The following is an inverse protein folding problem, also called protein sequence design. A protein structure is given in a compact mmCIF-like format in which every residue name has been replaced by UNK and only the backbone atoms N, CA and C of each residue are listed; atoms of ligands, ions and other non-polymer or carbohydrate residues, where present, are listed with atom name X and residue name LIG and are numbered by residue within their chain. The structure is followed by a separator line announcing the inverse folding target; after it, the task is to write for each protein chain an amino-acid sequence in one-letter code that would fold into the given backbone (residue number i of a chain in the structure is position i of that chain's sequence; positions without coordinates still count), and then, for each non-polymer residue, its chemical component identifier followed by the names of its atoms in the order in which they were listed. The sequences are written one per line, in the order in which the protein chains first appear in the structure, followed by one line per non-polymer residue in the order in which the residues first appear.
data_IF_817402951290
#
_entry.id   IF_817402951290
#
_cell.length_a   1.000
_cell.length_b   1.000
_cell.length_c   1.000
_cell.angle_alpha   90.00
_cell.angle_beta   90.00
_cell.angle_gamma   90.00
#
_symmetry.space_group_name_H-M   'P 1'
#
loop_
_entity.id
_entity.type
_entity.pdbx_description
1 polymer ?
#
# COMPACT_ATOMS: atom_id res chain seq x y z
N UNK A 1 -5.10 -4.29 -15.78
CA UNK A 1 -5.05 -4.44 -14.37
C UNK A 1 -4.72 -3.26 -13.61
N UNK A 2 -5.13 -2.63 -12.86
CA UNK A 2 -5.64 -0.97 -12.04
C UNK A 2 -4.34 -1.14 -10.99
N UNK A 3 -3.52 -1.95 -10.31
CA UNK A 3 -2.76 -2.31 -9.89
C UNK A 3 -1.39 -1.58 -10.72
N UNK A 4 -0.56 -0.88 -9.88
CA UNK A 4 0.56 -0.30 -10.31
C UNK A 4 1.72 -0.91 -9.56
N UNK A 5 2.83 -1.57 -10.04
CA UNK A 5 4.12 -1.93 -9.52
C UNK A 5 4.72 -0.55 -9.27
N UNK A 6 5.39 -0.94 -8.13
CA UNK A 6 6.08 0.44 -7.27
C UNK A 6 6.98 0.24 -7.34
N UNK A 7 7.88 0.89 -7.50
CA UNK A 7 9.29 1.20 -6.84
C UNK A 7 9.74 1.81 -5.65
N UNK A 8 11.43 1.73 -4.96
CA UNK A 8 11.38 2.94 -4.05
C UNK A 8 11.30 3.99 -4.85
N UNK A 9 11.81 4.41 -6.46
CA UNK A 9 11.82 5.08 -6.56
C UNK A 9 10.65 6.22 -7.09
N UNK A 10 9.67 5.61 -7.25
CA UNK A 10 8.39 5.61 -7.58
C UNK A 10 7.79 6.28 -6.50
N UNK A 11 7.80 5.34 -5.13
CA UNK A 11 7.83 6.28 -3.93
C UNK A 11 7.94 7.29 -3.58
N UNK A 12 9.30 7.81 -4.06
CA UNK A 12 9.65 9.57 -3.45
C UNK A 12 8.99 10.26 -4.22
N UNK A 13 8.74 9.79 -5.66
CA UNK A 13 7.94 10.84 -6.44
C UNK A 13 6.46 10.76 -5.69
N UNK A 14 5.70 9.87 -5.58
CA UNK A 14 4.49 9.83 -5.53
C UNK A 14 3.85 9.65 -4.30
N UNK A 15 4.63 9.54 -3.58
CA UNK A 15 3.83 8.76 -1.95
C UNK A 15 4.77 10.10 -1.21
N UNK A 16 6.07 9.94 -1.05
CA UNK A 16 6.85 10.64 -0.22
C UNK A 16 8.79 11.09 -0.24
N UNK A 17 8.89 12.55 -0.06
CA UNK A 17 9.88 12.53 -0.43
C UNK A 17 10.89 11.96 0.32
N UNK A 18 11.35 11.06 0.15
CA UNK A 18 12.31 10.13 1.48
C UNK A 18 13.62 11.03 2.12
N UNK A 19 14.37 11.90 1.14
CA UNK A 19 15.44 12.99 1.15
C UNK A 19 14.78 13.74 2.27
N UNK A 20 13.66 14.18 2.23
CA UNK A 20 13.27 15.02 2.83
C UNK A 20 12.54 14.69 4.02
N UNK A 21 12.31 13.36 4.36
CA UNK A 21 11.73 12.63 5.59
C UNK A 21 12.39 13.34 7.15
N UNK A 22 11.68 14.00 7.67
CA UNK A 22 11.56 14.29 8.92
C UNK A 22 10.96 13.56 9.61
N UNK A 23 10.56 14.43 11.22
CA UNK A 23 9.32 13.64 11.84
C UNK A 23 8.06 13.53 11.57
N UNK A 24 7.84 14.43 9.79
CA UNK A 24 6.41 14.78 9.87
C UNK A 24 6.29 13.38 8.71
N UNK A 25 5.23 13.37 8.67
CA UNK A 25 4.65 12.29 7.16
C UNK A 25 3.81 13.24 6.51
N UNK A 26 4.57 13.35 4.82
CA UNK A 26 3.93 14.17 4.27
C UNK A 26 3.02 13.44 3.09
N UNK A 27 1.99 13.03 2.40
CA UNK A 27 1.73 12.77 2.08
C UNK A 27 1.73 13.31 0.36
N UNK A 28 2.13 13.24 -0.69
CA UNK A 28 2.42 13.80 -1.98
C UNK A 28 1.03 13.55 -2.83
N UNK A 29 0.60 12.06 -2.80
CA UNK A 29 -0.33 11.80 -4.07
C UNK A 29 -2.28 13.01 -3.48
N UNK A 30 -2.72 12.75 -4.64
CA UNK A 30 -4.06 13.68 -4.83
C UNK A 30 -5.24 12.16 -4.94
N UNK A 31 -4.56 11.33 -4.28
CA UNK A 31 -5.42 10.54 -3.96
C UNK A 31 -5.14 9.48 -2.68
N UNK A 32 -5.88 8.93 -1.43
CA UNK A 32 -6.11 8.32 -0.81
C UNK A 32 -5.49 7.06 -1.16
N UNK A 33 -4.30 6.10 -0.81
CA UNK A 33 -3.12 5.40 -1.50
C UNK A 33 -3.37 3.64 -0.44
N UNK A 34 -3.17 2.92 -1.14
CA UNK A 34 -2.97 1.22 -0.09
C UNK A 34 -1.50 0.58 -1.53
N UNK A 35 -0.88 0.25 -0.41
CA UNK A 35 0.49 -0.47 -0.89
C UNK A 35 0.59 -1.91 -0.26
N UNK A 36 0.53 -2.52 -1.40
CA UNK A 36 0.25 -4.20 -0.45
C UNK A 36 1.84 -4.67 -0.92
N UNK A 37 2.79 -4.83 0.23
CA UNK A 37 4.31 -5.63 0.23
C UNK A 37 3.76 -6.86 0.06
N UNK A 38 4.43 -7.44 -0.67
CA UNK A 38 4.61 -9.10 -1.31
C UNK A 38 5.90 -9.19 -1.44
N UNK A 39 5.70 -10.34 -1.58
CA UNK A 39 6.95 -11.44 -2.39
C UNK A 39 6.51 -12.33 -3.22
N UNK A 40 7.31 -12.89 -4.42
CA UNK A 40 6.64 -13.71 -5.43
C UNK A 40 6.28 -15.39 -5.05
N UNK A 41 7.26 -15.15 -4.09
CA UNK A 41 7.30 -16.96 -3.42
C UNK A 41 6.39 -16.68 -2.32
N UNK A 42 5.65 -15.70 -1.80
CA UNK A 42 4.62 -15.56 -0.88
C UNK A 42 3.22 -16.21 -0.74
N UNK A 43 2.97 -17.49 -0.77
CA UNK A 43 1.53 -18.06 -0.62
C UNK A 43 0.70 -17.49 0.04
N UNK A 44 0.25 -16.43 1.14
CA UNK A 44 -0.76 -15.93 1.52
C UNK A 44 -0.68 -14.35 0.55
N UNK A 45 0.51 -13.96 0.31
CA UNK A 45 0.45 -12.69 -1.20
C UNK A 45 -0.41 -13.24 -2.17
N UNK A 46 0.06 -14.15 -2.87
CA UNK A 46 -0.93 -14.70 -3.84
C UNK A 46 -2.48 -15.30 -3.99
N UNK A 47 -2.67 -15.17 -2.88
CA UNK A 47 -3.97 -15.77 -2.17
C UNK A 47 -5.46 -14.44 -2.19
N UNK A 48 -4.15 -13.24 -1.73
CA UNK A 48 -5.00 -12.23 -1.65
C UNK A 48 -4.78 -11.16 -3.46
N UNK A 49 -3.88 -11.56 -3.78
CA UNK A 49 -3.46 -10.53 -5.35
C UNK A 49 -4.94 -10.86 -5.45
N UNK A 50 -5.88 -11.33 -6.05
CA UNK A 50 -6.97 -11.27 -6.92
C UNK A 50 -8.03 -10.26 -6.17
N UNK A 51 -7.78 -10.29 -4.79
CA UNK A 51 -8.84 -9.53 -4.15
C UNK A 51 -8.00 -8.23 -4.29
N UNK A 52 -7.08 -7.96 -3.97
CA UNK A 52 -6.01 -6.67 -4.01
C UNK A 52 -6.53 -5.74 -5.57
N UNK A 53 -6.38 -6.67 -6.60
CA UNK A 53 -7.24 -6.39 -7.83
C UNK A 53 -8.33 -6.15 -8.03
N UNK A 54 -9.03 -6.39 -7.38
CA UNK A 54 -10.82 -6.49 -7.46
C UNK A 54 -10.55 -4.59 -6.91
N UNK A 55 -9.97 -4.43 -5.60
CA UNK A 55 -10.25 -3.26 -5.04
C UNK A 55 -9.70 -2.10 -5.91
N UNK A 56 -8.54 -2.42 -6.62
CA UNK A 56 -8.46 -1.41 -7.61
C UNK A 56 -9.01 -1.49 -8.31
N UNK A 57 -10.17 -1.89 -9.05
CA UNK A 57 -10.99 -2.05 -10.15
C UNK A 57 -12.47 -1.56 -9.64
N UNK A 58 -12.73 -1.67 -8.71
CA UNK A 58 -13.59 -1.09 -8.05
C UNK A 58 -13.73 0.23 -7.18
N UNK A 59 -12.51 0.78 -7.13
CA UNK A 59 -12.08 1.57 -6.25
C UNK A 59 -11.26 2.96 -7.32
N UNK A 60 -11.35 2.50 -9.04
CA UNK A 60 -10.44 3.51 -9.61
C UNK A 60 -11.17 4.77 -9.51
N UNK A 61 -10.44 5.44 -9.64
CA UNK A 61 -10.50 7.14 -9.69
C UNK A 61 -10.47 7.57 -7.92
N UNK A 62 -10.71 7.08 -7.59
CA UNK A 62 -11.45 6.95 -6.08
C UNK A 62 -10.00 6.66 -4.74
N UNK A 63 -9.38 5.49 -5.34
CA UNK A 63 -7.75 5.48 -4.12
C UNK A 63 -6.70 4.47 -5.41
N UNK A 64 -5.52 5.13 -5.08
CA UNK A 64 -4.70 4.43 -6.17
C UNK A 64 -4.08 3.25 -5.53
N UNK A 65 -3.99 2.37 -6.22
CA UNK A 65 -3.45 0.77 -5.26
C UNK A 65 -1.99 0.41 -6.24
N UNK A 66 -0.73 0.46 -4.99
CA UNK A 66 0.52 -0.17 -5.27
C UNK A 66 0.77 -1.56 -5.00
N UNK A 67 1.65 -1.95 -5.64
CA UNK A 67 2.24 -3.29 -4.79
C UNK A 67 3.83 -3.12 -5.14
N UNK A 68 4.45 -3.32 -4.19
CA UNK A 68 5.25 -3.01 -4.02
C UNK A 68 6.38 -4.88 -3.41
N UNK A 69 7.06 -5.20 -4.43
CA UNK A 69 7.86 -6.36 -4.48
C UNK A 69 9.21 -6.25 -3.29
N UNK A 70 9.07 -6.55 -1.85
CA UNK A 70 9.81 -6.30 -1.03
C UNK A 70 11.54 -7.16 -0.91
N UNK A 71 11.61 -8.00 -2.26
CA UNK A 71 12.61 -8.72 -2.46
C UNK A 71 13.59 -7.58 -3.55
N UNK A 72 12.72 -6.97 -4.66
CA UNK A 72 13.43 -6.16 -5.42
C UNK A 72 13.87 -4.53 -5.20
N UNK A 73 12.73 -4.42 -3.57
CA UNK A 73 12.74 -2.92 -3.14
C UNK A 73 13.15 -2.76 -0.98
N UNK A 74 14.32 -3.60 -1.46
CA UNK A 74 14.47 -3.68 0.77
C UNK A 74 14.63 -2.49 1.06
N UNK A 75 15.10 -1.45 0.46
CA UNK A 75 15.12 0.03 1.19
C UNK A 75 13.73 0.36 1.90
N UNK A 76 12.61 0.12 0.73
CA UNK A 76 11.30 0.76 1.50
C UNK A 76 10.65 -0.16 2.54
N UNK A 77 11.11 -1.29 2.01
CA UNK A 77 10.51 -2.53 3.10
C UNK A 77 11.14 -2.10 4.60
N UNK A 78 12.15 -1.95 4.34
CA UNK A 78 12.82 -2.01 5.80
C UNK A 78 12.33 -0.64 6.47
N UNK A 79 12.18 0.57 5.95
CA UNK A 79 11.66 2.17 6.16
C UNK A 79 9.97 1.60 6.74
N UNK A 80 9.53 1.19 5.99
CA UNK A 80 8.27 0.68 6.96
C UNK A 80 8.06 0.12 8.29
N UNK A 81 9.48 -0.91 8.24
CA UNK A 81 9.60 -2.00 9.18
C UNK A 81 8.97 -3.27 8.88
N UNK A 82 8.99 -3.44 7.53
CA UNK A 82 8.15 -4.65 6.77
C UNK A 82 8.74 -6.05 7.57
N UNK A 83 8.30 -6.94 8.28
CA UNK A 83 8.73 -8.42 8.75
C UNK A 83 7.81 -9.28 8.18
N UNK A 84 6.69 -9.25 7.92
CA UNK A 84 5.50 -10.06 7.62
C UNK A 84 4.95 -9.91 6.56
N UNK A 85 4.88 -10.77 5.32
CA UNK A 85 4.08 -9.95 4.26
C UNK A 85 2.80 -11.28 4.45
N UNK A 86 1.65 -10.64 3.54
CA UNK A 86 1.50 -9.93 2.78
C UNK A 86 1.10 -8.75 3.97
N UNK A 87 1.77 -7.36 4.12
CA UNK A 87 1.29 -6.23 4.72
C UNK A 87 0.43 -5.18 3.74
N UNK A 88 -0.57 -4.69 4.34
CA UNK A 88 -0.80 -3.99 3.55
C UNK A 88 -0.67 -2.46 4.53
N UNK A 89 -0.24 -1.49 3.40
CA UNK A 89 -0.37 -0.09 4.38
C UNK A 89 -1.58 1.01 3.61
N UNK A 90 -2.65 1.54 4.21
CA UNK A 90 -3.59 2.21 4.12
C UNK A 90 -3.30 3.64 4.18
N UNK A 91 -3.20 4.50 3.29
CA UNK A 91 -2.68 6.32 3.29
C UNK A 91 -4.07 6.94 2.95
N UNK A 92 -4.04 7.78 3.95
CA UNK A 92 -5.46 8.73 4.03
C UNK A 92 -4.90 9.82 3.53
N UNK A 93 -5.53 10.35 2.89
CA UNK A 93 -5.13 12.20 2.21
C UNK A 93 -4.27 12.71 3.52
N UNK A 94 -5.16 12.89 4.57
CA UNK A 94 -4.45 13.14 5.85
C UNK A 94 -4.19 12.54 6.99
N UNK A 95 -3.29 12.73 7.60
CA UNK A 95 -2.96 12.10 8.90
C UNK A 95 -1.63 10.65 8.47
N UNK A 96 -1.45 10.16 9.21
CA UNK A 96 -0.57 9.15 9.29
C UNK A 96 -1.45 7.94 8.92
N UNK A 97 -0.62 6.72 8.01
CA UNK A 97 -0.66 5.63 7.26
C UNK A 97 -0.80 4.31 8.48
N UNK A 98 -1.99 3.63 8.04
CA UNK A 98 -2.49 2.35 9.06
C UNK A 98 -1.76 1.18 8.18
N UNK A 99 -1.22 -0.02 8.96
CA UNK A 99 -0.86 -0.62 8.64
C UNK A 99 -1.79 -2.10 8.82
N UNK A 100 -1.72 -2.60 7.63
CA UNK A 100 -2.89 -4.03 8.02
C UNK A 100 -1.94 -5.29 7.99
N UNK A 101 -1.33 -6.21 8.99
CA UNK A 101 -0.58 -7.30 8.62
C UNK A 101 -1.27 -8.49 8.31
N UNK A 102 -0.79 -9.77 7.74
CA UNK A 102 -1.59 -10.76 7.17
C UNK A 102 -2.33 -10.38 6.10
N UNK A 103 -2.74 -11.81 5.60
CA UNK A 103 -3.87 -11.66 4.57
C UNK A 103 -4.77 -12.09 5.47
N UNK A 104 -6.01 -10.58 4.39
CA UNK A 104 -7.22 -10.37 5.10
C UNK A 104 -8.48 -10.87 3.78
N UNK A 105 -9.51 -10.80 3.70
CA UNK A 105 -10.77 -11.08 2.74
C UNK A 105 -11.18 -9.72 2.63
N UNK A 106 -12.03 -9.88 1.53
CA UNK A 106 -12.56 -8.39 0.91
C UNK A 106 -13.39 -7.55 2.16
N UNK A 107 -14.19 -8.15 2.90
CA UNK A 107 -15.06 -7.53 3.80
C UNK A 107 -14.36 -6.95 4.72
N UNK A 108 -13.61 -7.28 5.41
CA UNK A 108 -12.42 -6.37 6.12
C UNK A 108 -11.32 -5.59 5.75
N UNK A 109 -10.96 -5.56 4.16
CA UNK A 109 -10.52 -4.85 3.45
C UNK A 109 -11.46 -3.69 3.44
N UNK A 110 -12.55 -3.73 2.65
CA UNK A 110 -13.87 -2.55 2.83
C UNK A 110 -13.66 -2.04 3.99
N UNK A 111 -13.79 -2.71 4.98
CA UNK A 111 -14.38 -2.08 5.98
C UNK A 111 -13.30 -0.67 6.41
N UNK A 112 -12.06 -1.64 5.96
CA UNK A 112 -10.58 -0.61 6.29
C UNK A 112 -10.74 0.43 5.55
N UNK A 113 -10.66 0.29 4.43
CA UNK A 113 -10.92 1.54 3.29
C UNK A 113 -11.97 2.74 4.08
N UNK A 114 -13.11 2.28 4.25
CA UNK A 114 -14.07 2.95 4.46
C UNK A 114 -13.82 3.90 5.97
N UNK A 115 -12.97 3.07 6.74
CA UNK A 115 -12.79 3.72 7.76
C UNK A 115 -11.44 4.63 7.93
N UNK A 116 -10.21 4.31 7.09
CA UNK A 116 -9.34 5.21 7.32
C UNK A 116 -9.00 5.87 5.62
N UNK A 117 -9.90 6.01 4.80
CA UNK A 117 -9.20 6.01 3.45
C UNK A 117 -10.79 7.14 2.66
N UNK A 118 -11.99 6.74 3.02
CA UNK A 118 -13.03 7.27 2.38
C UNK A 118 -13.96 8.18 3.65
N UNK A 119 -13.34 8.76 4.48
CA UNK A 119 -13.80 9.49 5.47
C UNK A 119 -14.03 10.79 5.17
#
# INVERSE_FOLDING_TARGET
MKTTEMTTAMFKDRVMDLEKMSDKWEFKGDKPAIIDFYATWCGPCKMIAPIVEEIANDYDGKIDVYKVDVDKNEELAAMFGIQTIPTLLFIPMEGKPVTSVGAKMMPELEEMIKQHLLK
#
